data_IF_018031045806
#
_entry.id   IF_018031045806
#
_cell.length_a   1.000
_cell.length_b   1.000
_cell.length_c   1.000
_cell.angle_alpha   90.00
_cell.angle_beta   90.00
_cell.angle_gamma   90.00
#
_symmetry.space_group_name_H-M   'P 1'
#
loop_
_entity.id
_entity.type
_entity.pdbx_description
1 polymer ?
#
# COMPACT_ATOMS: atom_id res chain seq x y z
N UNK A 1 -5.13 -9.69 -4.06
CA UNK A 1 -5.01 -8.56 -2.99
C UNK A 1 -4.03 -9.71 -1.90
N UNK A 2 -4.29 -10.88 -1.38
CA UNK A 2 -3.31 -11.88 -0.64
C UNK A 2 -2.15 -11.79 -0.84
N UNK A 3 -1.60 -12.06 -2.33
CA UNK A 3 0.24 -12.17 -2.48
C UNK A 3 0.69 -10.74 -1.94
N UNK A 4 -0.08 -9.22 -2.54
CA UNK A 4 0.61 -8.34 -1.60
C UNK A 4 0.51 -8.10 -0.62
N UNK A 5 0.08 -8.89 0.04
CA UNK A 5 -0.07 -8.71 1.70
C UNK A 5 1.22 -9.52 2.61
N UNK A 6 1.16 -10.32 1.91
CA UNK A 6 2.30 -11.87 2.36
C UNK A 6 3.70 -10.78 2.32
N UNK A 7 3.77 -10.65 0.69
CA UNK A 7 5.00 -9.96 0.49
C UNK A 7 5.07 -8.73 1.19
N UNK A 8 4.20 -8.03 1.50
CA UNK A 8 4.27 -6.57 2.25
C UNK A 8 4.88 -7.22 3.76
N UNK A 9 4.24 -8.26 4.46
CA UNK A 9 4.79 -8.32 5.77
C UNK A 9 6.00 -9.08 5.83
N UNK A 10 6.90 -10.33 4.64
CA UNK A 10 8.01 -10.30 4.51
C UNK A 10 8.88 -9.35 4.41
N UNK A 11 8.56 -8.18 3.26
CA UNK A 11 9.24 -7.10 3.40
C UNK A 11 10.19 -6.29 4.63
N UNK A 12 8.85 -6.00 5.48
CA UNK A 12 8.12 -5.24 6.77
C UNK A 12 9.41 -6.36 8.15
N UNK A 13 9.13 -7.40 7.92
CA UNK A 13 9.36 -8.49 9.10
C UNK A 13 11.71 -8.12 8.65
N UNK A 14 12.13 -8.28 7.19
CA UNK A 14 13.68 -8.08 6.82
C UNK A 14 13.71 -6.91 7.64
N UNK A 15 12.85 -5.83 7.19
CA UNK A 15 13.20 -4.51 7.20
C UNK A 15 13.13 -4.29 9.30
N UNK A 16 12.43 -4.74 9.84
CA UNK A 16 12.40 -4.51 10.85
C UNK A 16 13.59 -5.30 11.90
N UNK A 17 13.74 -6.42 11.37
CA UNK A 17 14.75 -7.01 11.55
C UNK A 17 16.47 -6.50 11.68
N UNK A 18 16.43 -5.59 10.36
CA UNK A 18 17.54 -4.93 10.26
C UNK A 18 18.16 -3.65 10.83
N UNK A 19 16.88 -3.21 11.51
CA UNK A 19 17.09 -1.77 12.07
C UNK A 19 16.77 -2.10 13.81
N UNK A 20 16.29 -3.48 14.12
CA UNK A 20 16.83 -3.48 15.63
C UNK A 20 15.47 -3.02 16.53
N UNK A 21 14.60 -2.27 16.27
CA UNK A 21 13.47 -1.49 16.80
C UNK A 21 12.31 -1.51 16.29
N UNK A 22 11.96 -2.28 15.12
CA UNK A 22 10.72 -2.38 14.22
C UNK A 22 9.89 -1.06 14.24
N UNK A 23 9.76 -0.55 13.11
CA UNK A 23 9.22 0.90 12.92
C UNK A 23 8.19 0.88 12.04
N UNK A 24 7.97 -0.47 11.09
CA UNK A 24 6.86 -0.65 10.73
C UNK A 24 5.78 -1.72 10.93
N UNK A 25 4.47 -1.60 10.36
CA UNK A 25 3.79 -2.63 10.62
C UNK A 25 2.41 -2.97 9.43
N UNK A 26 1.92 -4.52 9.44
CA UNK A 26 1.17 -4.47 8.11
C UNK A 26 -0.01 -4.88 8.46
N UNK A 27 -1.10 -3.93 8.41
CA UNK A 27 -2.73 -4.70 8.94
C UNK A 27 -3.50 -4.76 8.02
N UNK A 28 -4.64 -5.99 8.09
CA UNK A 28 -5.48 -5.94 7.04
C UNK A 28 -6.98 -5.00 7.46
N UNK A 29 -7.44 -4.88 6.27
CA UNK A 29 -8.26 -3.43 6.55
C UNK A 29 -9.66 -4.26 6.52
N UNK A 30 -10.27 -4.31 7.83
CA UNK A 30 -12.07 -4.70 8.13
C UNK A 30 -12.59 -4.40 6.52
N UNK A 31 -13.34 -4.94 6.18
CA UNK A 31 -14.50 -5.12 5.27
C UNK A 31 -15.17 -3.97 5.59
N UNK A 32 -15.62 -3.88 6.81
CA UNK A 32 -16.94 -2.46 6.86
C UNK A 32 -16.17 -1.46 6.93
N UNK A 33 -14.93 -1.15 7.29
CA UNK A 33 -13.91 0.28 7.09
C UNK A 33 -13.90 0.15 5.63
N UNK A 34 -13.57 -0.70 4.62
CA UNK A 34 -13.84 -0.34 3.66
C UNK A 34 -14.80 -0.14 2.73
N UNK A 35 -16.00 -0.21 2.82
CA UNK A 35 -17.32 0.15 3.02
C UNK A 35 -17.31 1.80 3.12
N UNK A 36 -16.98 2.25 4.37
CA UNK A 36 -17.48 3.46 4.53
C UNK A 36 -16.13 4.23 3.98
N UNK A 37 -15.52 4.42 3.00
CA UNK A 37 -14.76 4.94 2.45
C UNK A 37 -14.75 4.78 1.14
N UNK A 38 -15.09 3.34 0.16
CA UNK A 38 -15.14 3.58 -0.90
C UNK A 38 -16.68 2.81 -1.40
N UNK A 39 -17.75 3.58 -1.72
CA UNK A 39 -19.12 2.47 -2.49
C UNK A 39 -18.56 2.25 -3.55
N UNK A 40 -17.55 0.52 -3.08
CA UNK A 40 -17.91 -0.21 -4.01
C UNK A 40 -18.39 -1.64 -3.89
N UNK A 41 -18.77 -2.02 -4.83
CA UNK A 41 -20.37 -2.78 -5.00
C UNK A 41 -20.22 -4.50 -4.63
N UNK A 42 -19.08 -4.28 -4.15
CA UNK A 42 -18.76 -5.71 -4.09
C UNK A 42 -17.70 -6.17 -2.52
N UNK A 43 -17.10 -7.06 -1.83
CA UNK A 43 -16.30 -7.15 -0.59
C UNK A 43 -15.20 -7.12 -1.60
N UNK A 44 -14.39 -6.25 -1.30
CA UNK A 44 -13.05 -5.88 -1.63
C UNK A 44 -12.17 -5.80 -0.01
N UNK A 45 -10.95 -6.65 -0.83
CA UNK A 45 -9.64 -6.92 0.57
C UNK A 45 -9.05 -5.34 0.13
N UNK A 46 -8.31 -5.20 1.35
CA UNK A 46 -7.14 -3.85 1.69
C UNK A 46 -6.47 -4.26 2.40
N UNK A 47 -5.16 -3.45 2.39
CA UNK A 47 -4.09 -3.99 4.05
C UNK A 47 -3.17 -2.40 3.72
N UNK A 48 -2.91 -1.99 4.94
CA UNK A 48 -2.50 -0.89 5.17
C UNK A 48 -1.03 -1.24 5.66
N UNK A 49 0.34 -0.44 5.35
CA UNK A 49 1.61 -0.05 5.77
C UNK A 49 1.38 0.95 6.95
N UNK A 50 1.93 0.85 7.79
CA UNK A 50 2.11 1.61 9.21
C UNK A 50 3.35 2.31 9.45
N UNK A 51 3.81 3.23 9.43
CA UNK A 51 5.24 3.90 9.83
C UNK A 51 5.17 4.76 11.12
N UNK A 52 6.44 5.39 11.61
CA UNK A 52 5.99 6.36 12.54
C UNK A 52 5.39 7.36 11.97
N UNK A 53 6.21 7.86 10.82
CA UNK A 53 6.07 8.85 10.36
C UNK A 53 4.65 9.02 8.98
N UNK A 54 3.99 7.99 8.22
CA UNK A 54 3.49 7.40 7.38
C UNK A 54 2.39 6.33 7.44
N UNK A 55 1.50 6.40 6.45
CA UNK A 55 0.69 5.38 6.37
C UNK A 55 0.75 4.79 4.73
N UNK A 56 0.76 3.68 4.35
CA UNK A 56 0.14 3.60 2.68
C UNK A 56 -0.47 2.47 2.90
N UNK A 57 -1.90 2.57 1.98
CA UNK A 57 -2.71 1.20 1.58
C UNK A 57 -2.90 0.93 0.61
N UNK A 58 -3.14 -0.60 0.27
CA UNK A 58 -3.21 -1.20 -0.66
C UNK A 58 -4.90 -1.46 -0.76
N UNK A 59 -5.51 -0.81 -1.84
CA UNK A 59 -6.96 -1.06 -1.69
C UNK A 59 -6.96 -2.01 -3.58
N UNK A 60 -8.03 -2.85 -3.51
CA UNK A 60 -8.94 -3.45 -4.49
C UNK A 60 -9.87 -2.36 -5.10
N UNK A 61 -9.19 -1.66 -6.01
CA UNK A 61 -10.15 -1.19 -6.80
C UNK A 61 -11.34 -1.48 -7.71
N UNK A 62 -10.75 -2.75 -8.28
CA UNK A 62 -11.84 -3.85 -9.65
C UNK A 62 -10.92 -5.11 -9.36
N UNK A 63 -11.33 -6.17 -10.06
CA UNK A 63 -10.75 -6.92 -10.37
C UNK A 63 -9.57 -7.48 -10.91
N UNK A 64 -8.82 -6.10 -11.52
CA UNK A 64 -7.83 -6.31 -11.84
C UNK A 64 -6.75 -5.19 -11.70
N UNK A 65 -7.59 -4.54 -10.81
CA UNK A 65 -6.64 -3.12 -10.30
C UNK A 65 -6.49 -2.88 -9.13
N UNK A 66 -4.97 -2.88 -8.44
CA UNK A 66 -5.07 -2.46 -6.62
C UNK A 66 -4.48 -1.04 -6.88
N UNK A 67 -5.28 -0.08 -6.22
CA UNK A 67 -4.84 1.40 -5.79
C UNK A 67 -3.67 1.19 -4.90
N UNK A 68 -2.58 2.18 -5.19
CA UNK A 68 -1.92 2.08 -3.64
C UNK A 68 -1.59 3.64 -3.02
N UNK A 69 -2.23 4.00 -2.16
CA UNK A 69 -1.97 5.24 -1.51
C UNK A 69 -1.15 5.49 -0.07
N UNK A 70 -0.35 6.65 -0.53
CA UNK A 70 0.51 6.96 0.39
C UNK A 70 -0.01 8.67 1.49
N UNK A 71 0.12 8.68 2.59
CA UNK A 71 0.07 9.55 3.26
C UNK A 71 1.31 9.76 4.20
N UNK A 72 2.06 11.05 3.92
CA UNK A 72 2.67 11.50 5.31
C UNK A 72 2.18 12.08 6.49
N UNK A 73 2.61 11.75 8.14
CA UNK A 73 2.21 12.15 8.68
C UNK A 73 2.24 14.11 8.83
N UNK A 74 1.66 14.65 9.22
CA UNK A 74 2.30 16.20 9.03
C UNK A 74 2.35 16.35 11.04
N UNK A 75 3.70 17.02 11.93
CA UNK A 75 4.16 16.72 12.62
C UNK A 75 3.42 19.16 13.04
N UNK A 76 3.13 19.11 12.22
CA UNK A 76 2.80 20.56 12.31
C UNK A 76 1.30 20.87 12.19
N UNK A 77 0.73 21.32 12.60
CA UNK A 77 -0.90 22.26 13.23
C UNK A 77 -0.30 23.52 12.36
N UNK A 78 -0.35 23.49 11.50
CA UNK A 78 -1.33 24.90 10.97
C UNK A 78 -2.27 24.66 10.77
N UNK A 79 -3.64 24.99 11.77
CA UNK A 79 -4.69 25.07 12.24
C UNK A 79 -5.67 24.85 11.04
N UNK A 80 -5.18 25.47 9.45
CA UNK A 80 -6.19 25.35 8.61
C UNK A 80 -5.75 24.63 7.32
N UNK A 81 -4.83 23.72 7.86
CA UNK A 81 -4.25 22.85 6.39
C UNK A 81 -5.21 21.56 6.32
N UNK A 82 -5.80 21.49 5.24
CA UNK A 82 -6.54 20.64 4.93
C UNK A 82 -5.57 19.16 4.76
N UNK A 83 -6.03 18.11 5.85
CA UNK A 83 -5.29 17.11 5.82
C UNK A 83 -4.94 16.22 4.66
N UNK A 84 -3.28 16.12 4.91
CA UNK A 84 -2.47 16.34 4.05
C UNK A 84 -2.90 14.88 3.29
N UNK A 85 -3.98 15.34 2.05
CA UNK A 85 -4.59 14.13 0.81
C UNK A 85 -3.41 13.40 1.05
N UNK A 86 -3.87 11.95 0.86
CA UNK A 86 -3.31 10.88 0.33
C UNK A 86 -2.86 10.88 -1.02
N UNK A 87 -2.11 10.90 -1.49
CA UNK A 87 -1.27 10.70 -2.59
C UNK A 87 -1.32 9.14 -3.35
N UNK A 88 -1.60 9.21 -4.82
CA UNK A 88 -1.49 7.65 -5.56
C UNK A 88 -0.12 7.53 -5.72
N UNK A 89 0.21 6.86 -5.01
CA UNK A 89 1.22 5.99 -5.33
C UNK A 89 2.09 5.12 -6.79
N UNK A 90 1.17 4.43 -6.77
CA UNK A 90 1.38 3.13 -7.51
C UNK A 90 -0.35 2.92 -8.01
N UNK A 91 -0.53 2.46 -9.57
CA UNK A 91 -1.98 1.99 -10.00
C UNK A 91 -1.26 0.55 -10.50
N UNK A 92 -1.32 -0.76 -9.78
CA UNK A 92 -0.96 -1.83 -10.14
C UNK A 92 -2.14 -2.71 -10.74
N UNK A 93 -2.07 -3.03 -12.05
CA UNK A 93 -2.79 -3.62 -13.18
C UNK A 93 -2.60 -5.22 -12.63
N UNK A 94 -3.02 -6.13 -12.37
CA UNK A 94 -3.24 -7.32 -11.73
C UNK A 94 -3.81 -8.30 -13.33
N UNK A 95 -2.94 -9.14 -14.29
CA UNK A 95 -3.46 -9.61 -15.03
C UNK A 95 -2.88 -11.22 -14.72
N UNK A 96 -3.96 -11.81 -15.50
CA UNK A 96 -3.65 -13.53 -15.06
C UNK A 96 -3.09 -14.11 -16.91
N UNK A 97 -2.17 -14.50 -16.87
CA UNK A 97 -1.12 -14.62 -18.20
C UNK A 97 -0.89 -16.34 -17.73
N UNK A 98 -1.28 -17.54 -18.63
CA UNK A 98 -0.61 -18.83 -18.81
C UNK A 98 -0.02 -19.62 -17.31
N UNK A 99 -1.21 -19.15 -16.12
CA UNK A 99 -0.96 -20.01 -15.54
C UNK A 99 -0.35 -19.00 -14.16
N UNK A 100 0.46 -17.47 -14.13
CA UNK A 100 0.82 -17.05 -13.49
C UNK A 100 0.03 -15.31 -13.21
N UNK A 101 0.47 -14.74 -12.29
CA UNK A 101 -0.01 -12.97 -12.43
C UNK A 101 0.92 -12.77 -13.21
N UNK A 102 0.76 -11.52 -13.88
CA UNK A 102 1.54 -10.38 -14.22
C UNK A 102 0.85 -8.66 -14.22
N UNK A 103 1.55 -8.42 -13.67
CA UNK A 103 1.78 -7.22 -13.08
C UNK A 103 2.36 -6.06 -13.98
N UNK A 104 1.22 -5.02 -14.05
CA UNK A 104 1.73 -3.72 -14.81
C UNK A 104 1.08 -2.46 -14.30
N UNK A 105 2.09 -1.14 -14.69
CA UNK A 105 1.22 0.14 -14.44
C UNK A 105 0.83 0.69 -15.07
N UNK A 106 0.13 2.26 -15.34
CA UNK A 106 -0.81 2.47 -15.40
C UNK A 106 0.13 3.00 -17.29
N UNK A 107 1.21 2.53 -17.42
CA UNK A 107 2.08 2.74 -19.09
C UNK A 107 2.12 1.35 -19.44
N UNK A 108 1.41 0.32 -18.88
CA UNK A 108 1.73 -0.59 -19.25
C UNK A 108 2.78 -1.63 -19.16
N UNK A 109 4.07 -0.72 -18.83
CA UNK A 109 5.38 -1.86 -18.38
C UNK A 109 5.21 -2.52 -17.27
N UNK A 110 5.88 -3.93 -17.16
CA UNK A 110 5.61 -4.80 -16.38
C UNK A 110 6.57 -4.25 -15.05
N UNK A 111 5.72 -4.58 -13.69
CA UNK A 111 6.01 -4.28 -12.45
C UNK A 111 6.39 -5.82 -11.87
N UNK A 112 7.75 -5.44 -11.36
CA UNK A 112 8.13 -6.55 -10.42
C UNK A 112 7.61 -6.10 -8.68
N UNK A 113 6.55 -7.39 -8.13
CA UNK A 113 5.88 -7.32 -6.96
C UNK A 113 6.87 -6.81 -6.03
N UNK A 114 8.10 -7.42 -5.44
CA UNK A 114 8.73 -7.67 -4.44
C UNK A 114 9.61 -6.13 -4.49
N UNK A 115 10.05 -5.54 -6.03
CA UNK A 115 10.59 -4.07 -6.33
C UNK A 115 9.48 -3.26 -5.98
N UNK A 116 8.21 -3.59 -6.14
CA UNK A 116 6.97 -2.62 -5.63
C UNK A 116 7.36 -2.43 -3.62
N UNK A 117 7.21 -3.58 -3.50
CA UNK A 117 6.77 -3.58 -1.85
C UNK A 117 8.18 -2.86 -1.54
N UNK A 118 9.80 -3.17 -1.62
CA UNK A 118 11.07 -2.43 -1.22
C UNK A 118 10.63 -0.66 -1.54
N UNK A 119 10.41 -0.20 -2.79
CA UNK A 119 10.19 0.89 -3.23
C UNK A 119 8.97 1.38 -2.03
N UNK A 120 8.04 0.86 -1.60
CA UNK A 120 6.76 0.96 -0.74
C UNK A 120 7.53 1.24 0.52
N UNK A 121 7.92 0.40 1.12
CA UNK A 121 9.04 0.43 2.43
C UNK A 121 9.59 1.70 2.19
N UNK A 122 10.82 1.93 1.33
CA UNK A 122 11.44 2.78 1.32
C UNK A 122 11.20 4.11 1.06
N UNK A 123 9.77 4.44 0.47
CA UNK A 123 9.03 5.60 0.45
C UNK A 123 8.40 5.80 1.85
N UNK A 124 7.72 4.70 3.11
CA UNK A 124 7.13 4.30 3.76
C UNK A 124 8.44 5.44 5.19
N UNK A 125 9.59 5.14 4.89
CA UNK A 125 10.26 5.35 5.75
C UNK A 125 11.39 6.27 5.57
N UNK A 126 11.25 7.14 4.80
CA UNK A 126 12.14 8.11 3.88
C UNK A 126 11.35 9.18 4.79
N UNK A 127 12.77 9.63 5.89
CA UNK A 127 13.09 11.05 6.28
C UNK A 127 12.91 11.47 5.21
N UNK A 128 12.39 13.54 5.38
CA UNK A 128 12.44 14.58 4.59
C UNK A 128 13.74 15.15 5.12
#
# INVERSE_FOLDING_TARGET
MEYFFHLAELGVSIYNEVLTVGELSVHRLPGEVLALFLNLPRERMGFCMVAPESFVVFLEEDEEYVLVLGRRRQWFVVEDSPLSRARQLIRIRCLIDGGGFVFKDNTGTALDPEEIITLIIRWAVSER
#
